data_IF_020904910615
#
_entry.id   IF_020904910615
#
_cell.length_a   1.000
_cell.length_b   1.000
_cell.length_c   1.000
_cell.angle_alpha   90.00
_cell.angle_beta   90.00
_cell.angle_gamma   90.00
#
_symmetry.space_group_name_H-M   'P 1'
#
loop_
_entity.id
_entity.type
_entity.pdbx_description
1 polymer ?
#
# COMPACT_ATOMS: atom_id res chain seq x y z
N UNK A 1 -13.46 4.11 -0.16
CA UNK A 1 -11.85 3.69 0.74
C UNK A 1 -11.50 5.11 1.21
N UNK A 2 -11.07 4.96 2.26
CA UNK A 2 -10.13 6.10 3.29
C UNK A 2 -8.90 6.18 2.90
N UNK A 3 -8.67 7.20 2.57
CA UNK A 3 -7.32 8.03 2.14
C UNK A 3 -6.43 8.52 3.31
N UNK A 4 -6.96 8.87 4.17
CA UNK A 4 -6.66 9.43 5.43
C UNK A 4 -5.13 8.61 6.05
N UNK A 5 -4.25 9.58 5.69
CA UNK A 5 -3.04 9.04 6.23
C UNK A 5 -2.66 8.47 7.42
N UNK A 6 -3.71 9.45 8.65
CA UNK A 6 -3.59 8.78 9.84
C UNK A 6 -4.22 7.45 10.02
N UNK A 7 -5.21 6.51 9.11
CA UNK A 7 -5.47 5.58 9.37
C UNK A 7 -4.69 4.56 8.36
N UNK A 8 -3.84 4.71 7.79
CA UNK A 8 -2.99 3.65 7.31
C UNK A 8 -1.84 3.49 8.50
N UNK A 9 -1.29 4.95 8.77
CA UNK A 9 -0.79 4.64 10.09
C UNK A 9 -1.07 3.88 11.61
N UNK A 10 -2.17 3.99 11.51
CA UNK A 10 -2.94 3.26 12.52
C UNK A 10 -2.84 1.86 11.93
N UNK A 11 -2.98 1.19 11.07
CA UNK A 11 -2.58 0.12 10.48
C UNK A 11 -1.13 -0.06 10.35
N UNK A 12 -0.51 0.33 9.91
CA UNK A 12 1.13 -0.28 10.74
C UNK A 12 1.20 -0.25 11.46
N UNK A 13 1.21 0.45 12.36
CA UNK A 13 1.59 0.48 13.89
C UNK A 13 0.53 -0.96 14.39
N UNK A 14 -0.22 -1.33 14.25
CA UNK A 14 -1.21 -2.31 14.51
C UNK A 14 -0.60 -3.70 13.78
N UNK A 15 -0.16 -3.68 12.72
CA UNK A 15 -0.40 -5.07 11.85
C UNK A 15 1.03 -5.47 11.43
N UNK A 16 1.64 -4.06 11.39
CA UNK A 16 3.41 -3.68 11.25
C UNK A 16 2.92 -3.47 9.38
N UNK A 17 4.02 -2.79 8.75
CA UNK A 17 4.39 -2.14 7.54
C UNK A 17 3.99 -3.51 6.63
N UNK A 18 5.16 -4.34 6.66
CA UNK A 18 4.67 -6.41 5.73
C UNK A 18 3.41 -6.52 5.55
N UNK A 19 2.51 -6.16 6.30
CA UNK A 19 1.23 -6.85 6.56
C UNK A 19 0.27 -5.69 5.55
N UNK A 20 0.71 -4.35 5.40
CA UNK A 20 -0.04 -3.55 4.54
C UNK A 20 -0.18 -3.60 2.74
N UNK A 21 -0.94 -3.69 1.91
CA UNK A 21 -1.16 -4.04 0.50
C UNK A 21 -1.94 -2.71 0.04
N UNK A 22 -1.10 -2.14 -1.00
CA UNK A 22 -2.05 -1.65 -1.84
C UNK A 22 -3.27 -2.01 -2.77
N UNK A 23 -3.99 -1.20 -2.93
CA UNK A 23 -5.29 -1.63 -3.86
C UNK A 23 -5.64 -0.58 -4.59
N UNK A 24 -6.52 -1.06 -6.27
CA UNK A 24 -6.96 -0.20 -6.72
C UNK A 24 -8.64 0.28 -6.46
N UNK A 25 -9.24 -0.95 -6.27
CA UNK A 25 -10.78 -0.99 -6.33
C UNK A 25 -11.70 -0.98 -7.83
N UNK A 26 -10.73 -1.16 -8.59
CA UNK A 26 -10.84 -0.96 -9.71
C UNK A 26 -12.27 -2.08 -10.26
N UNK A 27 -13.57 -1.49 -10.71
CA UNK A 27 -13.70 -1.01 -11.98
C UNK A 27 -14.03 0.02 -11.01
N UNK A 28 -14.35 0.31 -9.82
CA UNK A 28 -15.35 1.47 -9.27
C UNK A 28 -14.87 2.88 -8.85
N UNK A 29 -14.22 3.26 -10.00
CA UNK A 29 -12.86 4.28 -9.80
C UNK A 29 -13.34 5.93 -10.62
N UNK A 30 -13.51 6.97 -9.73
CA UNK A 30 -13.22 8.33 -10.20
C UNK A 30 -12.59 8.53 -9.06
N UNK A 31 -11.20 8.66 -9.52
CA UNK A 31 -9.77 9.57 -8.09
C UNK A 31 -9.07 8.29 -7.44
N UNK A 32 -9.42 6.81 -6.77
CA UNK A 32 -9.10 6.39 -6.26
C UNK A 32 -7.71 5.80 -6.04
N UNK A 33 -7.31 5.72 -7.77
CA UNK A 33 -5.87 5.75 -7.58
C UNK A 33 -4.65 6.31 -7.10
N UNK A 34 -4.66 7.72 -7.78
CA UNK A 34 -4.00 8.75 -7.65
C UNK A 34 -4.38 9.13 -5.71
N UNK A 35 -5.56 9.38 -5.36
CA UNK A 35 -5.69 9.38 -4.16
C UNK A 35 -4.59 8.23 -2.95
N UNK A 36 -5.15 6.90 -3.28
CA UNK A 36 -4.10 5.73 -2.76
C UNK A 36 -2.72 6.07 -2.99
N UNK A 37 -2.40 6.68 -4.19
CA UNK A 37 -0.90 6.71 -4.14
C UNK A 37 -0.41 7.76 -3.64
N UNK A 38 -0.90 9.12 -3.67
CA UNK A 38 -1.12 10.38 -2.74
C UNK A 38 -0.51 10.08 -0.97
N UNK A 39 -1.25 9.31 -0.63
CA UNK A 39 -1.59 8.87 0.85
C UNK A 39 -0.03 8.31 1.15
N UNK A 40 -0.39 6.99 0.28
CA UNK A 40 1.32 6.54 0.61
C UNK A 40 2.43 6.78 0.58
N UNK A 41 2.47 7.77 -0.45
CA UNK A 41 3.65 8.99 -0.23
C UNK A 41 4.14 9.62 0.90
N UNK A 42 2.63 9.82 1.36
CA UNK A 42 2.63 10.78 2.65
C UNK A 42 3.42 10.22 3.77
N UNK A 43 3.28 9.00 3.92
CA UNK A 43 3.70 8.43 5.32
C UNK A 43 5.19 8.49 5.50
N UNK A 44 5.05 8.54 6.78
CA UNK A 44 6.88 8.94 7.28
C UNK A 44 7.40 7.43 7.56
N UNK A 45 7.36 6.44 6.87
CA UNK A 45 8.40 5.47 6.65
C UNK A 45 9.26 5.36 5.90
N UNK A 46 10.02 4.31 6.27
CA UNK A 46 11.05 3.98 4.68
C UNK A 46 11.07 3.42 3.49
N UNK A 47 11.66 3.98 2.83
CA UNK A 47 11.24 3.56 1.11
C UNK A 47 11.35 2.35 1.16
N UNK A 48 11.74 1.26 1.78
CA UNK A 48 11.62 -0.30 2.03
C UNK A 48 10.13 -0.31 2.32
N UNK A 49 9.74 0.28 3.25
CA UNK A 49 7.96 -0.22 3.18
C UNK A 49 7.38 0.10 2.48
N UNK A 50 7.68 1.61 2.29
CA UNK A 50 6.80 2.17 0.63
C UNK A 50 6.86 1.03 -0.26
N UNK A 51 8.01 0.65 -0.44
CA UNK A 51 8.15 -0.12 -2.40
C UNK A 51 7.45 -1.59 -1.65
N UNK A 52 7.22 -2.38 -0.52
CA UNK A 52 6.77 -3.06 0.12
C UNK A 52 5.59 -3.12 -0.06
N UNK A 53 5.09 -1.69 0.73
CA UNK A 53 3.25 -1.82 0.50
C UNK A 53 2.65 -1.60 -1.10
N UNK A 54 3.84 -0.85 -2.04
CA UNK A 54 3.00 -0.47 -3.32
C UNK A 54 3.23 -1.83 -3.77
N UNK A 55 3.88 -3.00 -3.68
CA UNK A 55 3.93 -4.16 -4.58
C UNK A 55 4.88 -5.80 -3.73
N UNK A 56 5.61 -4.89 -2.99
CA UNK A 56 6.41 -6.15 -2.59
C UNK A 56 6.19 -6.99 -1.42
N UNK A 57 5.15 -6.79 -0.54
CA UNK A 57 4.39 -7.25 0.40
C UNK A 57 3.51 -8.57 -0.68
N UNK A 58 2.62 -7.70 -1.87
CA UNK A 58 2.11 -8.54 -2.63
C UNK A 58 2.54 -9.85 -3.29
N UNK A 59 3.37 -9.20 -3.81
CA UNK A 59 4.50 -10.26 -4.36
C UNK A 59 4.81 -11.67 -3.56
N UNK A 60 5.23 -11.37 -2.37
CA UNK A 60 5.79 -12.00 -1.18
C UNK A 60 4.19 -12.89 -0.76
N UNK A 61 3.24 -12.41 -0.36
CA UNK A 61 2.19 -12.91 0.08
C UNK A 61 1.77 -14.55 -1.31
N UNK A 62 1.79 -13.60 -2.58
CA UNK A 62 1.02 -14.33 -4.05
C UNK A 62 2.00 -15.45 -4.46
N UNK A 63 3.51 -15.30 -3.97
CA UNK A 63 4.86 -16.14 -4.03
C UNK A 63 5.09 -15.53 -5.95
N UNK A 64 4.86 -14.53 -5.77
CA UNK A 64 5.01 -14.00 -7.59
C UNK A 64 6.34 -13.91 -8.08
N UNK A 65 7.47 -14.81 -8.61
CA UNK A 65 8.53 -15.31 -8.99
C UNK A 65 8.66 -14.16 -9.53
N UNK A 66 9.47 -12.96 -9.40
CA UNK A 66 10.42 -11.69 -9.86
C UNK A 66 10.00 -12.66 -12.06
N UNK A 67 9.80 -12.36 -12.58
CA UNK A 67 9.72 -12.17 -13.82
C UNK A 67 11.12 -11.85 -14.24
N UNK A 68 11.81 -12.97 -14.86
CA UNK A 68 13.11 -12.60 -15.45
C UNK A 68 12.98 -11.86 -17.13
#
# INVERSE_FOLDING_TARGET
MNFDARAIELAINFAGADHILAGSDYPHQIGSLELMLSSIRSLQITEADRANILGGNTARLLRLSAGG
#
